data_IF_488005327040
#
_entry.id   IF_488005327040
#
_cell.length_a   1.000
_cell.length_b   1.000
_cell.length_c   1.000
_cell.angle_alpha   90.00
_cell.angle_beta   90.00
_cell.angle_gamma   90.00
#
_symmetry.space_group_name_H-M   'P 1'
#
loop_
_entity.id
_entity.type
_entity.pdbx_description
1 polymer ?
#
# COMPACT_ATOMS: atom_id res chain seq x y z
N UNK A 1 2.87 15.31 -28.32
CA UNK A 1 2.18 14.71 -26.93
C UNK A 1 2.62 13.60 -26.48
N UNK A 2 3.08 13.34 -25.18
CA UNK A 2 3.42 12.29 -24.58
C UNK A 2 2.81 10.90 -24.86
N UNK A 3 2.72 9.74 -25.39
CA UNK A 3 1.76 8.85 -25.63
C UNK A 3 1.96 8.15 -24.52
N UNK A 4 2.36 8.61 -23.27
CA UNK A 4 2.15 7.81 -22.10
C UNK A 4 1.26 8.13 -21.13
N UNK A 5 0.32 7.00 -20.67
CA UNK A 5 -0.72 7.26 -19.24
C UNK A 5 0.29 6.60 -18.10
N UNK A 6 -0.54 6.72 -16.76
CA UNK A 6 -0.41 6.56 -15.65
C UNK A 6 -1.22 5.39 -15.59
N UNK A 7 -0.95 3.87 -14.94
CA UNK A 7 -2.33 2.99 -14.35
C UNK A 7 -1.92 2.79 -13.17
N UNK A 8 -2.60 2.53 -12.43
CA UNK A 8 -2.43 1.90 -10.74
C UNK A 8 -3.39 0.87 -10.83
N UNK A 9 -2.55 -0.40 -10.19
CA UNK A 9 -3.56 -1.07 -9.84
C UNK A 9 -3.38 -1.36 -8.33
N UNK A 10 -4.32 -1.56 -7.58
CA UNK A 10 -4.37 -1.67 -6.33
C UNK A 10 -5.38 -3.32 -5.68
N UNK A 11 -4.75 -4.19 -5.34
CA UNK A 11 -4.77 -5.38 -4.69
C UNK A 11 -5.59 -5.41 -3.43
N UNK A 12 -6.26 -6.18 -3.07
CA UNK A 12 -6.65 -5.68 -1.39
C UNK A 12 -6.17 -7.40 -1.09
N UNK A 13 -6.27 -7.22 -0.03
CA UNK A 13 -6.35 -8.33 1.26
C UNK A 13 -7.17 -9.51 0.60
N UNK A 14 -8.41 -9.39 0.36
CA UNK A 14 -9.58 -10.28 0.25
C UNK A 14 -9.52 -11.22 -1.40
N UNK A 15 -8.21 -10.42 -2.33
CA UNK A 15 -8.04 -10.69 -3.70
C UNK A 15 -8.62 -9.66 -4.53
N UNK A 16 -9.94 -8.83 -3.87
CA UNK A 16 -10.58 -8.03 -4.75
C UNK A 16 -9.18 -6.82 -5.60
N UNK A 17 -9.35 -6.37 -6.75
CA UNK A 17 -8.63 -5.71 -7.35
C UNK A 17 -9.32 -4.72 -8.25
N UNK A 18 -8.72 -3.39 -8.34
CA UNK A 18 -9.00 -1.98 -9.05
C UNK A 18 -8.16 -1.64 -9.76
N UNK A 19 -8.50 -0.76 -10.38
CA UNK A 19 -7.45 -0.33 -11.63
C UNK A 19 -7.91 0.87 -11.98
N UNK A 20 -6.83 2.03 -11.76
CA UNK A 20 -7.42 3.42 -11.99
C UNK A 20 -6.11 3.87 -13.15
N UNK A 21 -6.50 4.99 -13.65
CA UNK A 21 -5.64 5.41 -14.83
C UNK A 21 -6.27 7.54 -14.98
N UNK A 22 -5.13 7.91 -15.56
CA UNK A 22 -5.13 9.41 -15.42
C UNK A 22 -5.49 9.48 -17.15
N UNK A 23 -5.40 8.74 -17.89
CA UNK A 23 -5.94 8.39 -19.45
C UNK A 23 -7.28 8.87 -18.90
N UNK A 24 -7.48 9.34 -20.61
CA UNK A 24 -9.26 10.05 -20.86
C UNK A 24 -9.94 8.62 -20.82
N UNK A 25 -9.86 7.84 -21.61
CA UNK A 25 -10.37 6.37 -21.77
C UNK A 25 -9.33 5.03 -20.39
N UNK A 26 -10.51 4.04 -20.45
CA UNK A 26 -10.23 3.01 -19.61
C UNK A 26 -8.83 2.15 -20.60
N UNK A 27 -8.47 1.56 -20.12
CA UNK A 27 -6.35 1.13 -20.25
C UNK A 27 -6.47 -0.42 -19.76
N UNK A 28 -6.00 -1.61 -20.43
CA UNK A 28 -5.63 -2.46 -19.77
C UNK A 28 -4.50 -2.80 -19.22
N UNK A 29 -3.91 -3.28 -18.37
CA UNK A 29 -2.44 -3.43 -17.78
C UNK A 29 -2.53 -4.82 -16.77
N UNK A 30 -2.01 -5.91 -17.64
CA UNK A 30 -1.36 -7.26 -16.80
C UNK A 30 -2.98 -7.64 -16.73
N UNK A 31 -4.03 -7.65 -17.08
CA UNK A 31 -5.43 -7.93 -17.52
C UNK A 31 -6.14 -7.26 -16.33
N UNK A 32 -6.15 -6.07 -15.84
CA UNK A 32 -6.92 -5.43 -14.77
C UNK A 32 -6.75 -4.34 -16.17
N UNK A 33 -8.80 -3.95 -15.80
CA UNK A 33 -8.99 -2.88 -16.53
C UNK A 33 -8.52 -1.58 -15.47
N UNK A 34 -7.98 -0.80 -16.17
CA UNK A 34 -7.85 0.39 -15.20
C UNK A 34 -8.72 1.89 -15.81
N UNK A 35 -9.64 2.11 -14.75
CA UNK A 35 -11.06 3.04 -15.32
C UNK A 35 -10.28 4.55 -15.50
N UNK A 36 -10.87 5.11 -16.15
CA UNK A 36 -10.79 6.67 -16.20
C UNK A 36 -11.85 6.96 -15.65
N UNK A 37 -11.62 8.76 -15.51
CA UNK A 37 -11.98 9.68 -14.51
C UNK A 37 -12.39 8.95 -13.35
N UNK A 38 -11.42 8.55 -12.70
CA UNK A 38 -12.02 8.26 -10.75
C UNK A 38 -11.24 9.14 -10.26
N UNK A 39 -11.38 10.29 -10.40
CA UNK A 39 -10.21 11.52 -9.35
C UNK A 39 -8.70 11.38 -9.30
N UNK A 40 -8.85 9.71 -9.46
CA UNK A 40 -7.24 9.35 -9.29
C UNK A 40 -6.24 10.22 -9.95
N UNK A 41 -5.43 11.29 -8.94
CA UNK A 41 -4.07 11.92 -9.41
C UNK A 41 -3.31 11.57 -9.20
N UNK A 42 -2.21 11.44 -10.00
CA UNK A 42 -0.59 11.09 -9.99
C UNK A 42 0.46 12.06 -9.35
N UNK A 43 0.46 13.44 -9.10
CA UNK A 43 0.63 14.48 -8.47
C UNK A 43 1.75 14.22 -7.47
N UNK A 44 1.91 13.44 -6.37
CA UNK A 44 2.64 12.80 -5.55
C UNK A 44 3.49 11.66 -6.03
N UNK A 45 3.93 11.14 -7.20
CA UNK A 45 4.61 10.13 -7.72
C UNK A 45 5.72 10.92 -8.55
N UNK A 46 5.61 12.42 -9.03
CA UNK A 46 6.30 12.90 -10.12
C UNK A 46 7.47 13.36 -9.71
N UNK A 47 7.32 13.98 -8.03
CA UNK A 47 7.97 14.23 -7.21
C UNK A 47 9.43 13.53 -6.91
N UNK A 48 9.42 12.71 -6.90
CA UNK A 48 10.23 11.45 -6.32
C UNK A 48 10.80 10.16 -6.43
N UNK A 49 11.47 10.70 -8.35
CA UNK A 49 11.84 9.61 -9.22
C UNK A 49 13.31 9.19 -8.30
N UNK A 50 13.94 10.45 -7.34
CA UNK A 50 15.09 10.67 -7.36
C UNK A 50 15.00 9.98 -5.81
N UNK A 51 15.24 8.51 -5.87
CA UNK A 51 16.34 7.60 -4.34
C UNK A 51 16.02 8.10 -2.92
N UNK A 52 14.68 9.12 -2.93
CA UNK A 52 14.64 8.90 -1.57
C UNK A 52 13.71 7.66 -1.18
N UNK A 53 14.17 6.77 0.10
CA UNK A 53 13.10 6.43 0.61
C UNK A 53 12.18 6.85 1.56
N UNK A 54 11.12 7.33 1.06
CA UNK A 54 10.02 7.96 1.02
C UNK A 54 8.66 7.26 0.80
N UNK A 55 7.70 7.62 2.04
CA UNK A 55 6.40 7.18 1.91
C UNK A 55 5.63 8.39 1.01
N UNK A 56 4.90 8.06 0.25
CA UNK A 56 4.62 8.79 -1.01
C UNK A 56 2.89 8.80 -0.43
N UNK A 57 2.40 10.01 -0.84
CA UNK A 57 0.72 10.31 -0.69
C UNK A 57 -0.23 10.05 -2.36
N UNK A 58 -0.90 8.94 -1.98
CA UNK A 58 -1.63 8.89 -3.20
C UNK A 58 -3.11 9.47 -2.64
N UNK A 59 -3.41 11.01 -3.38
CA UNK A 59 -4.76 11.03 -3.22
C UNK A 59 -5.87 10.31 -4.74
N UNK A 60 -7.49 10.09 -4.11
CA UNK A 60 -8.23 9.91 -5.15
C UNK A 60 -9.72 10.00 -5.01
N UNK A 61 -10.31 10.67 -5.70
CA UNK A 61 -11.83 10.11 -5.35
C UNK A 61 -12.60 9.54 -4.80
N UNK A 62 -13.31 9.70 -4.11
CA UNK A 62 -14.44 8.29 -3.46
C UNK A 62 -15.48 8.04 -4.67
N UNK A 63 -15.35 6.83 -5.55
CA UNK A 63 -16.11 6.34 -6.17
C UNK A 63 -16.83 5.74 -5.89
N UNK A 64 -18.33 5.46 -6.52
CA UNK A 64 -19.36 3.74 -6.10
C UNK A 64 -18.85 2.71 -6.95
N UNK A 65 -17.94 2.98 -7.76
CA UNK A 65 -17.47 1.97 -8.87
C UNK A 65 -16.16 1.60 -8.40
N UNK A 66 -15.99 1.73 -6.98
CA UNK A 66 -14.28 0.89 -6.85
C UNK A 66 -13.94 1.32 -5.44
N UNK A 67 -14.01 2.53 -4.58
CA UNK A 67 -13.57 2.81 -3.43
C UNK A 67 -14.80 3.63 -2.87
N UNK A 68 -14.82 2.94 -1.94
CA UNK A 68 -16.27 3.41 -0.87
C UNK A 68 -15.58 3.71 0.40
N UNK A 69 -16.81 4.74 1.29
CA UNK A 69 -16.00 5.04 2.89
C UNK A 69 -16.61 3.97 3.38
N UNK A 70 -17.58 3.34 3.33
CA UNK A 70 -17.45 2.16 3.96
C UNK A 70 -16.60 1.10 4.21
N UNK A 71 -15.66 0.88 2.88
CA UNK A 71 -14.55 0.14 2.75
C UNK A 71 -13.52 0.64 3.00
N UNK A 72 -13.54 2.04 3.34
CA UNK A 72 -12.23 2.63 4.30
C UNK A 72 -12.35 2.60 5.69
N UNK A 73 -13.34 2.65 6.00
CA UNK A 73 -14.26 2.63 7.40
C UNK A 73 -13.44 1.13 8.18
N UNK A 74 -13.92 0.76 7.27
CA UNK A 74 -13.93 -1.21 8.09
C UNK A 74 -12.28 -1.49 7.45
N UNK A 75 -11.50 -0.71 7.44
CA UNK A 75 -9.50 -0.83 7.15
C UNK A 75 -9.61 -1.70 6.00
N UNK A 76 -10.92 -2.31 4.71
CA UNK A 76 -10.40 -3.14 4.01
C UNK A 76 -9.07 -3.15 2.87
N UNK A 77 -9.08 -1.50 3.26
CA UNK A 77 -7.77 -0.99 2.04
C UNK A 77 -6.40 -1.18 2.85
N UNK A 78 -6.43 -1.31 4.33
CA UNK A 78 -5.10 -1.36 5.39
C UNK A 78 -3.72 -2.58 4.66
N UNK A 79 -2.74 -2.67 4.39
CA UNK A 79 -2.01 -2.76 3.67
C UNK A 79 -2.38 -3.93 2.09
N UNK A 80 -3.30 -3.06 1.77
CA UNK A 80 -3.78 -3.40 0.33
C UNK A 80 -2.07 -3.39 -0.65
N UNK A 81 -2.16 -4.33 -1.77
CA UNK A 81 -0.91 -4.07 -2.85
C UNK A 81 -1.10 -2.89 -3.56
N UNK A 82 -0.16 -1.83 -3.65
CA UNK A 82 -0.12 -0.81 -5.40
C UNK A 82 0.62 -1.42 -5.60
N UNK A 83 0.44 -1.29 -7.42
CA UNK A 83 1.61 -0.61 -8.39
C UNK A 83 1.20 0.07 -9.19
N UNK A 84 2.34 0.95 -9.85
CA UNK A 84 2.06 1.69 -11.30
C UNK A 84 2.88 1.62 -11.80
N UNK A 85 2.11 1.64 -13.65
CA UNK A 85 2.59 1.33 -14.66
C UNK A 85 2.42 2.52 -15.75
N UNK A 86 3.60 2.69 -16.33
CA UNK A 86 3.70 3.99 -17.90
C UNK A 86 3.10 3.52 -18.77
N UNK A 87 1.97 3.31 -19.49
CA UNK A 87 1.14 2.82 -20.41
C UNK A 87 2.20 3.48 -21.82
N UNK A 88 2.25 2.88 -22.45
CA UNK A 88 2.77 3.45 -24.20
C UNK A 88 1.27 3.36 -24.82
N UNK A 89 -0.15 4.29 -24.62
CA UNK A 89 -1.15 4.46 -24.86
C UNK A 89 -1.39 4.44 -26.66
N UNK A 90 -0.51 5.17 -27.02
CA UNK A 90 -0.35 5.52 -28.46
C UNK A 90 0.14 4.71 -29.42
N UNK A 91 1.17 3.87 -28.83
CA UNK A 91 2.12 2.48 -29.65
C UNK A 91 1.96 1.37 -29.28
N UNK A 92 2.72 0.56 -28.64
CA UNK A 92 2.14 -1.06 -28.54
C UNK A 92 1.75 -1.13 -27.69
N UNK A 93 1.36 -0.43 -26.68
CA UNK A 93 0.59 -0.91 -25.82
C UNK A 93 1.49 -1.55 -24.47
N UNK A 94 2.64 -1.67 -24.40
CA UNK A 94 3.45 -1.91 -23.49
C UNK A 94 3.26 -1.18 -21.94
N UNK A 95 3.32 -1.74 -21.13
CA UNK A 95 3.03 -1.47 -19.41
C UNK A 95 4.25 -1.68 -19.01
N UNK A 96 4.76 -0.63 -18.57
CA UNK A 96 5.95 -0.89 -17.56
C UNK A 96 6.13 -0.33 -16.09
N UNK A 97 6.16 -0.96 -15.03
CA UNK A 97 6.02 -0.59 -13.93
C UNK A 97 6.99 -0.24 -13.47
N UNK A 98 6.55 1.41 -12.76
CA UNK A 98 7.47 2.02 -12.05
C UNK A 98 7.10 2.02 -11.06
N UNK A 99 6.28 1.96 -10.10
CA UNK A 99 6.17 1.60 -8.63
C UNK A 99 5.75 0.20 -7.88
N UNK A 100 6.04 -0.18 -6.95
CA UNK A 100 5.62 -1.13 -6.31
C UNK A 100 5.38 -0.61 -4.34
N UNK A 101 4.14 -1.20 -4.14
CA UNK A 101 4.30 -0.98 -2.41
C UNK A 101 3.19 -1.07 -1.62
N UNK A 102 3.25 -1.23 -1.03
CA UNK A 102 1.49 -1.53 -0.03
C UNK A 102 1.03 0.18 0.73
N UNK A 103 -0.20 -0.09 0.68
CA UNK A 103 -1.27 1.09 1.37
C UNK A 103 -0.88 0.53 2.78
N UNK A 104 -0.71 2.59 3.65
CA UNK A 104 -0.94 2.58 5.16
C UNK A 104 -1.67 3.14 5.31
N UNK A 105 -1.44 4.19 6.13
CA UNK A 105 -2.62 4.67 6.76
C UNK A 105 -3.99 5.46 5.19
N UNK A 106 -4.94 5.26 5.43
CA UNK A 106 -5.98 5.73 4.58
C UNK A 106 -6.26 6.65 5.63
N UNK A 107 -7.10 8.00 5.15
CA UNK A 107 -7.48 8.90 5.70
C UNK A 107 -8.77 9.53 4.85
N UNK A 108 -9.75 9.82 5.16
CA UNK A 108 -11.31 10.66 4.28
C UNK A 108 -10.89 12.01 4.20
N UNK A 109 -11.05 12.77 3.03
CA UNK A 109 -11.27 14.30 2.87
C UNK A 109 -12.44 14.77 2.58
N UNK A 110 -13.65 14.26 2.76
CA UNK A 110 -15.18 14.78 1.88
C UNK A 110 -15.03 13.83 1.38
N UNK A 111 -14.72 14.24 -0.21
CA UNK A 111 -15.37 13.16 -1.31
C UNK A 111 -13.90 13.01 -1.76
N UNK A 112 -13.00 12.98 -1.30
CA UNK A 112 -11.90 12.35 -1.36
C UNK A 112 -11.11 11.70 -0.49
N UNK A 113 -10.26 10.27 -0.65
CA UNK A 113 -9.24 9.85 0.09
C UNK A 113 -8.01 10.28 -0.23
N UNK A 114 -7.18 10.32 1.41
CA UNK A 114 -5.58 10.66 0.91
C UNK A 114 -4.93 8.93 1.33
N UNK A 115 -4.24 8.31 0.93
CA UNK A 115 -3.47 6.97 1.28
C UNK A 115 -2.07 7.41 1.52
N UNK A 116 -1.51 6.84 2.53
CA UNK A 116 0.08 6.87 2.67
C UNK A 116 0.08 5.60 1.76
N UNK A 117 1.28 5.62 1.06
CA UNK A 117 1.78 4.37 0.05
C UNK A 117 3.17 4.20 0.11
N UNK A 118 3.76 3.18 0.74
CA UNK A 118 4.84 2.56 1.20
C UNK A 118 5.75 1.96 0.49
N UNK A 119 6.66 2.45 -0.25
CA UNK A 119 7.26 1.54 -1.46
C UNK A 119 8.25 0.46 -0.83
N UNK A 120 8.40 -0.42 -1.50
CA UNK A 120 8.90 -1.91 -0.93
C UNK A 120 10.92 -2.03 -0.46
N UNK A 121 11.12 -0.16 -0.44
CA UNK A 121 12.63 -0.13 0.48
C UNK A 121 12.31 -0.06 2.05
N UNK A 122 10.79 0.36 2.10
CA UNK A 122 10.26 0.50 3.57
C UNK A 122 10.76 -0.46 4.03
N UNK A 123 10.25 -1.59 3.80
CA UNK A 123 10.55 -2.69 4.46
C UNK A 123 12.66 -3.19 4.84
N UNK A 124 13.12 -2.51 4.04
CA UNK A 124 14.50 -2.50 4.26
C UNK A 124 15.30 -1.72 5.22
N UNK A 125 14.22 -0.61 5.72
CA UNK A 125 14.65 0.23 7.02
C UNK A 125 14.12 -0.81 8.22
N UNK A 126 13.49 -1.58 8.19
CA UNK A 126 13.21 -1.92 9.48
C UNK A 126 14.45 -2.73 10.15
N UNK A 127 14.56 -2.38 11.34
CA UNK A 127 15.73 -2.35 12.21
C UNK A 127 15.77 -3.66 12.40
N UNK A 128 16.62 -4.49 11.98
CA UNK A 128 16.76 -6.03 12.09
C UNK A 128 17.85 -6.46 12.81
N UNK A 129 17.85 -7.02 14.08
CA UNK A 129 19.03 -6.88 15.02
C UNK A 129 18.28 -7.07 16.20
N UNK A 130 19.58 -6.96 17.48
CA UNK A 130 18.78 -6.92 18.69
C UNK A 130 19.60 -5.82 19.33
N UNK A 131 19.48 -4.68 19.84
CA UNK A 131 20.41 -4.21 21.07
C UNK A 131 20.62 -4.54 21.99
N UNK A 132 21.84 -4.66 22.89
CA UNK A 132 21.60 -5.39 23.79
C UNK A 132 21.72 -4.06 25.15
N UNK A 133 20.76 -4.34 26.10
CA UNK A 133 20.53 -3.56 26.54
C UNK A 133 19.94 -4.01 28.43
N UNK A 134 19.91 -3.24 28.98
CA UNK A 134 19.41 -3.75 30.58
C UNK A 134 18.11 -4.71 30.89
N UNK A 135 17.09 -4.06 29.85
CA UNK A 135 16.27 -4.94 29.76
C UNK A 135 15.71 -5.76 28.84
N UNK A 136 15.55 -6.76 29.13
CA UNK A 136 15.01 -8.54 28.65
C UNK A 136 14.14 -7.79 27.56
N UNK A 137 14.17 -8.10 26.11
CA UNK A 137 13.48 -8.22 24.64
C UNK A 137 13.13 -9.32 24.47
N UNK A 138 13.31 -10.58 25.23
CA UNK A 138 12.26 -11.29 24.78
C UNK A 138 10.43 -11.59 24.86
N UNK A 139 9.98 -12.49 24.81
CA UNK A 139 8.71 -12.09 25.14
C UNK A 139 8.36 -13.16 26.07
N UNK A 140 7.80 -13.03 27.48
CA UNK A 140 7.91 -13.64 28.33
C UNK A 140 7.18 -14.91 27.96
N UNK A 141 7.67 -16.32 28.32
CA UNK A 141 7.44 -18.06 27.94
C UNK A 141 7.78 -17.60 26.46
N UNK A 142 8.63 -17.12 25.48
CA UNK A 142 9.07 -17.50 23.99
C UNK A 142 10.09 -18.65 24.32
N UNK A 143 10.62 -19.22 23.30
CA UNK A 143 12.29 -20.00 23.73
C UNK A 143 13.12 -19.16 23.91
N UNK A 144 13.78 -18.11 23.76
CA UNK A 144 14.61 -17.30 24.27
C UNK A 144 14.46 -16.99 25.48
N UNK A 145 13.06 -16.66 26.38
CA UNK A 145 13.01 -16.66 27.89
C UNK A 145 13.31 -17.55 28.75
N UNK A 146 13.46 -18.67 28.03
CA UNK A 146 12.93 -20.03 28.68
C UNK A 146 12.61 -20.27 29.69
N UNK A 147 11.18 -19.32 30.17
CA UNK A 147 10.64 -19.48 31.58
C UNK A 147 9.62 -20.19 31.31
N UNK A 148 9.22 -21.46 32.13
CA UNK A 148 8.38 -21.97 31.75
C UNK A 148 6.56 -21.30 32.47
N UNK A 149 6.20 -20.82 32.31
CA UNK A 149 4.52 -20.38 32.43
C UNK A 149 4.05 -21.72 33.04
N UNK A 150 3.94 -22.75 33.34
CA UNK A 150 3.24 -23.89 33.71
C UNK A 150 3.87 -23.90 35.11
N UNK A 151 5.04 -23.61 35.32
CA UNK A 151 4.92 -23.86 36.93
C UNK A 151 4.16 -22.98 37.92
N UNK A 152 4.03 -23.66 38.47
CA UNK A 152 2.96 -23.37 39.70
C UNK A 152 3.23 -22.02 40.46
N UNK A 153 5.18 -21.47 40.40
CA UNK A 153 5.15 -20.43 41.16
C UNK A 153 4.66 -18.87 40.33
N UNK A 154 3.97 -19.27 39.04
CA UNK A 154 3.74 -18.31 38.39
C UNK A 154 2.00 -18.42 37.83
N UNK A 155 1.47 -19.37 38.69
CA UNK A 155 0.12 -19.54 39.04
C UNK A 155 -0.41 -18.29 40.03
N UNK A 156 -1.59 -17.14 39.43
CA UNK A 156 -2.18 -16.24 40.64
C UNK A 156 -3.35 -17.36 40.90
N UNK A 157 -3.79 -17.71 42.41
CA UNK A 157 -4.91 -18.10 42.74
C UNK A 157 -5.95 -17.06 42.34
N UNK A 158 -7.12 -17.15 41.89
CA UNK A 158 -8.09 -16.01 41.08
C UNK A 158 -9.15 -16.07 42.27
#
# INVERSE_FOLDING_TARGET
MSGVALCWTLTRRDGAVFGFTDHDADLVVEGVVCRAATGWTAAALEERTALAVGNTEVAGGLSDAGITEADILAGRFDGARIAAFEVNWAGDGVARRVFAGTMGEVTQAGAAFCAEVRGLAEGLNRAIGRVFQRSCSAVLGDRRCGVDLARPEFSAEA
#
